data_IF_564154458576
#
_entry.id   IF_564154458576
#
_cell.length_a   1.000
_cell.length_b   1.000
_cell.length_c   1.000
_cell.angle_alpha   90.00
_cell.angle_beta   90.00
_cell.angle_gamma   90.00
#
_symmetry.space_group_name_H-M   'P 1'
#
loop_
_entity.id
_entity.type
_entity.pdbx_description
1 polymer ?
#
# COMPACT_ATOMS: atom_id res chain seq x y z
N UNK A 1 -7.69 19.09 40.08
CA UNK A 1 -8.74 18.42 39.64
C UNK A 1 -9.10 18.68 38.35
N UNK A 2 -9.37 17.94 37.91
CA UNK A 2 -9.21 17.18 36.15
C UNK A 2 -10.70 17.72 35.65
N UNK A 3 -10.85 18.46 34.98
CA UNK A 3 -12.69 18.13 33.99
C UNK A 3 -12.22 17.33 33.22
N UNK A 4 -13.48 16.51 32.99
CA UNK A 4 -13.76 15.66 32.10
C UNK A 4 -14.41 16.34 31.24
N UNK A 5 -13.72 16.02 29.68
CA UNK A 5 -14.23 16.36 28.68
C UNK A 5 -16.06 16.18 28.23
N UNK A 6 -16.96 16.78 29.00
CA UNK A 6 -18.13 16.42 28.50
C UNK A 6 -18.61 17.04 27.12
N UNK A 7 -18.73 15.60 26.24
CA UNK A 7 -18.98 15.85 25.14
C UNK A 7 -20.58 16.66 25.13
N UNK A 8 -21.11 17.42 24.44
CA UNK A 8 -22.42 18.03 24.99
C UNK A 8 -23.43 16.78 23.74
N UNK A 9 -24.85 16.88 24.41
CA UNK A 9 -25.57 16.10 23.69
C UNK A 9 -25.94 16.42 22.69
N UNK A 10 -25.72 15.29 21.38
CA UNK A 10 -26.45 15.96 20.26
C UNK A 10 -25.16 16.25 18.97
N UNK A 11 -23.76 16.13 19.85
CA UNK A 11 -22.95 16.00 18.67
C UNK A 11 -22.19 14.76 18.53
N UNK A 12 -23.06 14.36 16.99
CA UNK A 12 -22.44 13.52 15.94
C UNK A 12 -21.08 13.46 15.81
N UNK A 13 -20.23 12.47 16.35
CA UNK A 13 -18.81 11.96 16.14
C UNK A 13 -18.50 12.13 14.64
N UNK A 14 -18.39 13.52 13.76
CA UNK A 14 -18.22 13.28 12.77
C UNK A 14 -16.33 13.08 12.39
N UNK A 15 -16.59 11.56 11.65
CA UNK A 15 -15.72 10.85 11.86
C UNK A 15 -14.60 11.67 10.57
N UNK A 16 -13.91 12.12 11.36
CA UNK A 16 -12.46 12.60 10.13
C UNK A 16 -12.42 11.17 9.33
N UNK A 17 -12.45 11.44 8.11
CA UNK A 17 -12.09 9.81 7.02
C UNK A 17 -11.11 10.69 7.02
N UNK A 18 -9.74 10.45 7.08
CA UNK A 18 -8.57 10.27 6.79
C UNK A 18 -8.10 8.82 5.44
N UNK A 19 -7.92 9.82 4.45
CA UNK A 19 -8.03 8.54 3.65
C UNK A 19 -6.73 7.49 3.97
N UNK A 20 -6.32 6.52 3.43
CA UNK A 20 -5.45 5.19 4.14
C UNK A 20 -4.92 5.14 3.12
N UNK A 21 -3.61 5.30 3.45
CA UNK A 21 -2.70 4.46 2.38
C UNK A 21 -1.92 3.21 2.62
N UNK A 22 -2.03 2.52 1.44
CA UNK A 22 -1.16 1.14 1.15
C UNK A 22 -0.35 1.08 0.31
N UNK A 23 1.37 0.66 1.23
CA UNK A 23 2.34 0.27 0.47
C UNK A 23 1.96 -1.28 0.62
N UNK A 24 2.78 -2.08 -0.44
CA UNK A 24 2.66 -3.44 -0.85
C UNK A 24 3.56 -4.15 -1.44
N UNK A 25 4.99 -4.54 -0.64
CA UNK A 25 6.19 -5.29 -1.29
C UNK A 25 5.83 -6.82 -1.79
N UNK A 26 6.09 -7.38 -2.68
CA UNK A 26 5.54 -8.11 -3.38
C UNK A 26 7.24 -9.24 -3.91
N UNK A 27 6.89 -10.45 -3.88
CA UNK A 27 7.58 -11.78 -4.32
C UNK A 27 7.13 -12.69 -4.96
N UNK A 28 7.58 -13.04 -5.89
CA UNK A 28 7.31 -13.91 -6.86
C UNK A 28 8.15 -15.29 -6.98
N UNK A 29 7.77 -16.29 -6.50
CA UNK A 29 8.45 -17.49 -7.35
C UNK A 29 8.19 -17.81 -8.58
N UNK A 30 9.41 -18.15 -9.35
CA UNK A 30 9.53 -18.25 -11.17
C UNK A 30 9.16 -17.08 -11.62
N UNK A 31 9.69 -16.29 -11.11
CA UNK A 31 9.01 -14.19 -11.61
C UNK A 31 9.31 -14.02 -13.23
N UNK A 32 10.02 -14.39 -13.79
CA UNK A 32 10.87 -13.87 -14.95
C UNK A 32 9.68 -14.04 -16.22
N UNK A 33 8.89 -14.57 -16.37
CA UNK A 33 8.05 -14.98 -17.42
C UNK A 33 6.65 -14.05 -16.94
N UNK A 34 6.49 -14.38 -15.37
CA UNK A 34 4.91 -13.93 -15.28
C UNK A 34 4.72 -12.42 -14.69
N UNK A 35 5.84 -11.88 -13.49
CA UNK A 35 6.08 -11.03 -13.54
C UNK A 35 5.61 -9.65 -14.32
N UNK A 36 6.29 -9.23 -15.44
CA UNK A 36 5.28 -8.53 -16.58
C UNK A 36 3.86 -8.52 -16.79
N UNK A 37 3.05 -9.58 -16.55
CA UNK A 37 1.70 -9.96 -16.72
C UNK A 37 1.43 -9.27 -15.30
N UNK A 38 1.77 -9.71 -14.57
CA UNK A 38 1.49 -9.54 -12.86
C UNK A 38 1.49 -8.39 -12.55
N UNK A 39 2.36 -7.66 -13.07
CA UNK A 39 2.13 -6.10 -12.93
C UNK A 39 1.27 -4.87 -13.81
N UNK A 40 0.84 -5.64 -14.69
CA UNK A 40 -0.08 -5.34 -15.74
C UNK A 40 -1.12 -5.55 -15.24
N UNK A 41 -1.50 -6.75 -14.82
CA UNK A 41 -2.40 -6.85 -13.53
C UNK A 41 -2.96 -5.91 -12.62
N UNK A 42 -1.50 -5.98 -12.13
CA UNK A 42 -2.30 -4.59 -10.70
C UNK A 42 -2.05 -3.28 -10.62
N UNK A 43 -1.40 -2.97 -12.03
CA UNK A 43 -2.13 -1.56 -12.51
C UNK A 43 -3.51 -1.69 -13.50
N UNK A 44 -4.07 -2.50 -13.59
CA UNK A 44 -5.03 -2.64 -13.79
C UNK A 44 -6.05 -2.52 -12.69
N UNK A 45 -5.76 -2.82 -12.02
CA UNK A 45 -6.48 -3.25 -10.73
C UNK A 45 -5.72 -1.95 -9.41
N UNK A 46 -5.79 -0.79 -10.05
CA UNK A 46 -5.30 0.53 -10.03
C UNK A 46 -4.11 0.62 -9.00
N UNK A 47 -3.32 -0.25 -8.85
CA UNK A 47 -1.98 -0.11 -8.25
C UNK A 47 -0.84 0.29 -9.00
N UNK A 48 -0.47 1.76 -8.37
CA UNK A 48 0.76 2.59 -8.52
C UNK A 48 2.08 1.71 -8.06
N UNK A 49 3.01 1.46 -9.42
CA UNK A 49 4.23 1.07 -9.15
C UNK A 49 5.06 2.22 -8.72
N UNK A 50 6.01 1.98 -7.70
CA UNK A 50 7.26 3.19 -7.03
C UNK A 50 8.04 2.60 -8.12
N UNK A 51 8.49 3.51 -9.09
CA UNK A 51 9.72 3.40 -9.90
C UNK A 51 11.16 3.35 -9.73
N UNK A 52 11.73 3.44 -7.85
CA UNK A 52 12.63 3.19 -7.69
C UNK A 52 12.98 1.82 -7.24
N UNK A 53 12.02 1.18 -6.94
CA UNK A 53 11.62 -0.31 -6.44
C UNK A 53 11.07 -1.20 -7.16
N UNK A 54 11.74 -2.16 -7.60
CA UNK A 54 10.98 -3.45 -8.36
C UNK A 54 9.53 -3.98 -7.94
N UNK A 55 9.57 -4.04 -7.30
CA UNK A 55 8.44 -5.19 -6.60
C UNK A 55 7.33 -4.21 -5.67
N UNK A 56 7.83 -2.61 -5.25
CA UNK A 56 6.75 -2.37 -4.49
C UNK A 56 5.54 -1.29 -4.94
N UNK A 57 4.55 -1.34 -4.67
CA UNK A 57 3.59 -1.16 -4.86
C UNK A 57 2.54 -0.44 -4.12
N UNK A 58 1.89 0.91 -4.58
CA UNK A 58 0.91 1.56 -3.56
C UNK A 58 -0.45 1.51 -3.72
N UNK A 59 -1.68 1.85 -3.36
CA UNK A 59 -2.96 1.94 -3.48
C UNK A 59 -3.16 2.87 -2.28
N UNK A 60 -4.77 3.79 -2.85
CA UNK A 60 -4.76 4.51 -1.78
C UNK A 60 -6.67 3.91 -1.26
N UNK A 61 -6.54 3.67 -0.55
CA UNK A 61 -8.55 3.85 -0.02
C UNK A 61 -9.16 4.58 0.56
N UNK A 62 -9.55 6.15 -0.06
CA UNK A 62 -10.10 7.13 0.64
C UNK A 62 -11.77 6.84 1.39
N UNK A 63 -11.89 6.03 1.35
CA UNK A 63 -13.34 5.73 1.86
C UNK A 63 -13.00 4.71 3.52
N UNK A 64 -11.98 4.16 3.41
CA UNK A 64 -11.31 3.88 4.69
C UNK A 64 -10.36 4.40 5.36
N UNK A 65 -10.41 4.54 7.23
CA UNK A 65 -9.36 4.93 8.04
C UNK A 65 -8.73 3.99 8.84
N UNK A 66 -7.66 3.70 8.59
CA UNK A 66 -6.41 2.84 9.27
C UNK A 66 -6.81 2.64 10.65
N UNK A 67 -7.50 3.94 11.43
CA UNK A 67 -7.46 3.98 12.83
C UNK A 67 -8.28 2.95 13.02
N UNK A 68 -9.33 2.33 12.35
CA UNK A 68 -10.42 1.55 12.40
C UNK A 68 -10.26 -0.05 11.73
N UNK A 69 -10.23 -0.61 12.92
CA UNK A 69 -9.77 -2.05 13.16
C UNK A 69 -10.75 -2.93 11.69
N UNK A 70 -11.79 -2.78 11.62
CA UNK A 70 -12.88 -3.06 10.72
C UNK A 70 -12.13 -2.66 9.17
N UNK A 71 -11.89 -1.56 9.10
CA UNK A 71 -11.19 -0.88 7.11
C UNK A 71 -10.11 -1.85 7.18
N UNK A 72 -9.33 -1.69 8.00
CA UNK A 72 -7.78 -2.33 8.08
C UNK A 72 -8.40 -3.51 7.90
N UNK A 73 -9.09 -4.45 8.41
CA UNK A 73 -9.14 -5.62 7.54
C UNK A 73 -10.14 -5.89 6.43
N UNK A 74 -10.65 -4.71 6.29
CA UNK A 74 -11.43 -4.65 4.44
C UNK A 74 -10.26 -4.56 3.80
N UNK A 75 -9.65 -3.43 4.33
CA UNK A 75 -8.48 -3.52 2.88
C UNK A 75 -7.31 -4.86 2.54
N UNK A 76 -7.02 -5.71 4.29
CA UNK A 76 -6.62 -7.02 3.90
C UNK A 76 -6.92 -7.84 3.31
N UNK A 77 -8.61 -7.99 3.23
CA UNK A 77 -9.19 -8.78 2.19
C UNK A 77 -8.92 -8.50 0.84
N UNK A 78 -9.49 -7.33 0.59
CA UNK A 78 -9.17 -6.63 -0.64
C UNK A 78 -7.89 -6.79 -1.40
N UNK A 79 -6.80 -6.74 -0.42
CA UNK A 79 -5.51 -7.32 -1.07
C UNK A 79 -5.29 -8.58 -1.10
N UNK A 80 -5.45 -9.69 -0.35
CA UNK A 80 -6.04 -11.05 -0.17
C UNK A 80 -6.50 -11.41 -1.30
N UNK A 81 -7.50 -10.96 -1.99
CA UNK A 81 -8.84 -11.00 -2.84
C UNK A 81 -7.69 -10.83 -4.57
N UNK A 82 -7.53 -9.97 -4.08
CA UNK A 82 -6.86 -8.92 -5.57
C UNK A 82 -5.16 -10.04 -5.54
N UNK A 83 -4.86 -10.55 -4.99
CA UNK A 83 -3.21 -11.18 -5.02
C UNK A 83 -3.85 -12.99 -5.45
N UNK A 84 -4.82 -13.50 -4.76
CA UNK A 84 -5.49 -14.66 -5.12
C UNK A 84 -6.47 -14.80 -6.86
N UNK A 85 -6.53 -13.51 -7.19
CA UNK A 85 -7.06 -13.39 -8.11
C UNK A 85 -6.16 -13.68 -9.32
N UNK A 86 -4.85 -12.28 -8.95
CA UNK A 86 -4.00 -12.89 -10.05
C UNK A 86 -3.11 -13.84 -10.05
N UNK A 87 -2.54 -14.47 -8.59
CA UNK A 87 -2.08 -15.74 -8.76
C UNK A 87 -3.15 -17.08 -9.51
N UNK A 88 -4.19 -16.93 -9.56
CA UNK A 88 -5.24 -18.07 -10.19
C UNK A 88 -5.13 -18.18 -11.84
N UNK A 89 -5.34 -16.43 -12.29
CA UNK A 89 -5.17 -15.91 -13.91
C UNK A 89 -4.12 -16.02 -14.27
N UNK A 90 -3.09 -15.60 -13.72
CA UNK A 90 -1.70 -15.87 -14.25
C UNK A 90 -0.70 -17.37 -13.74
N UNK A 91 -1.59 -18.60 -13.24
CA UNK A 91 -1.14 -19.85 -13.00
C UNK A 91 0.84 -19.42 -11.69
N UNK A 92 0.26 -18.68 -11.12
CA UNK A 92 1.74 -17.88 -10.29
C UNK A 92 1.14 -19.14 -8.69
N UNK A 93 2.53 -19.93 -8.80
CA UNK A 93 2.60 -20.89 -7.61
C UNK A 93 2.85 -20.04 -6.44
N UNK A 94 3.18 -19.46 -6.36
CA UNK A 94 3.20 -18.66 -5.01
C UNK A 94 3.44 -17.15 -5.28
N UNK A 95 3.26 -16.09 -4.17
CA UNK A 95 3.42 -14.93 -4.31
C UNK A 95 3.38 -14.73 -2.47
N UNK A 96 4.53 -13.87 -2.49
CA UNK A 96 5.26 -13.53 -0.85
C UNK A 96 4.69 -12.30 -0.90
N UNK A 97 3.93 -12.07 0.24
CA UNK A 97 3.96 -10.66 0.44
C UNK A 97 4.06 -10.04 1.73
N UNK A 98 4.73 -8.45 1.27
CA UNK A 98 4.09 -7.33 3.14
C UNK A 98 3.65 -6.45 3.05
N UNK A 99 2.83 -6.17 3.24
CA UNK A 99 1.59 -4.71 3.68
C UNK A 99 2.29 -4.05 4.95
N UNK A 100 2.18 -2.81 4.55
CA UNK A 100 2.21 -1.69 5.60
C UNK A 100 0.83 -0.60 5.32
N UNK A 101 0.18 -0.51 6.09
CA UNK A 101 -1.16 0.63 6.22
C UNK A 101 -1.25 1.55 6.78
N UNK A 102 -1.63 3.18 6.80
CA UNK A 102 -1.17 3.68 7.32
C UNK A 102 -1.88 5.41 6.55
N UNK A 103 -1.76 6.42 7.10
CA UNK A 103 -2.29 8.12 7.18
C UNK A 103 -1.37 8.48 5.98
N UNK A 104 -0.12 7.81 6.01
CA UNK A 104 1.24 8.48 4.90
C UNK A 104 1.45 8.08 4.07
N UNK A 105 2.02 8.73 2.98
CA UNK A 105 2.43 8.10 1.36
C UNK A 105 3.33 7.48 1.77
N UNK A 106 3.98 6.51 0.89
CA UNK A 106 5.29 5.95 1.02
C UNK A 106 6.20 6.89 0.34
N UNK A 107 7.41 6.79 1.03
CA UNK A 107 8.38 7.85 0.82
C UNK A 107 9.12 7.45 -0.41
N UNK A 108 9.51 7.56 -1.42
CA UNK A 108 11.06 7.21 -2.74
C UNK A 108 11.95 7.72 -2.57
N UNK A 109 13.15 6.97 -2.44
CA UNK A 109 14.78 7.82 -1.96
C UNK A 109 15.16 6.66 -3.21
N UNK A 110 16.00 7.16 -3.08
CA UNK A 110 17.14 6.40 -4.07
C UNK A 110 18.65 6.89 -3.97
N UNK A 111 19.62 5.87 -3.37
CA UNK A 111 20.92 6.17 -3.33
C UNK A 111 21.55 5.89 -4.54
N UNK A 112 22.69 6.26 -4.78
CA UNK A 112 23.65 6.60 -5.74
C UNK A 112 25.34 6.91 -5.80
N UNK A 113 26.20 5.84 -6.01
CA UNK A 113 27.72 5.81 -5.71
C UNK A 113 28.42 5.74 -6.91
N UNK A 114 28.52 6.52 -7.35
CA UNK A 114 29.43 6.79 -8.62
C UNK A 114 30.68 8.07 -8.97
N UNK A 115 31.85 7.77 -9.20
CA UNK A 115 33.32 8.29 -9.66
C UNK A 115 33.63 8.69 -8.02
N UNK A 116 33.65 7.91 -7.21
CA UNK A 116 33.44 8.31 -5.13
C UNK A 116 32.55 9.11 -4.93
N UNK A 117 31.29 9.60 -5.26
CA UNK A 117 30.44 10.59 -4.79
C UNK A 117 29.43 9.75 -4.52
N UNK A 118 28.48 9.83 -3.70
CA UNK A 118 27.53 9.14 -2.74
C UNK A 118 26.38 10.31 -3.12
N UNK A 119 25.41 10.08 -3.50
CA UNK A 119 24.24 10.78 -3.72
C UNK A 119 23.02 10.34 -3.08
N UNK A 120 21.79 11.44 -2.79
CA UNK A 120 20.65 10.69 -2.31
C UNK A 120 19.54 11.41 -3.24
N UNK A 121 18.54 10.86 -3.77
CA UNK A 121 17.87 11.66 -4.39
C UNK A 121 16.22 10.89 -4.01
N UNK A 122 15.20 12.01 -3.76
CA UNK A 122 14.50 12.01 -3.70
C UNK A 122 13.36 12.32 -4.51
N UNK A 123 12.14 11.19 -4.72
CA UNK A 123 10.85 11.14 -5.57
C UNK A 123 9.68 11.48 -4.39
N UNK A 124 9.02 12.68 -5.09
CA UNK A 124 7.78 13.03 -4.93
C UNK A 124 6.75 12.55 -5.97
N UNK A 125 5.70 11.66 -5.74
CA UNK A 125 5.11 11.75 -6.33
C UNK A 125 3.70 12.64 -6.36
#
# INVERSE_FOLDING_TARGET
>A
MIFPNLLQPGSKVVREIKMTHVTLSLDFENANAVRKKAYKFLAEEEWVKLDSVDTVWVIDYPEYNYNYSEDVRKIHYNIAKTLKQCAKDLDIERINYIVQVGDRLAIQRQVTYQYGVAEEKGYAK
#
